data_IF_598143675207
#
_entry.id   IF_598143675207
#
_cell.length_a   1.000
_cell.length_b   1.000
_cell.length_c   1.000
_cell.angle_alpha   90.00
_cell.angle_beta   90.00
_cell.angle_gamma   90.00
#
_symmetry.space_group_name_H-M   'P 1'
#
loop_
_entity.id
_entity.type
_entity.pdbx_description
1 polymer ?
#
# COMPACT_ATOMS: atom_id res chain seq x y z
N UNK A 1 -18.31 20.78 -10.89
CA UNK A 1 -16.66 20.24 -10.93
C UNK A 1 -16.45 18.83 -11.25
N UNK A 2 -15.53 18.68 -12.04
CA UNK A 2 -15.51 17.34 -12.47
C UNK A 2 -15.24 16.27 -11.14
N UNK A 3 -15.76 15.45 -10.85
CA UNK A 3 -15.88 14.27 -10.19
C UNK A 3 -14.41 13.51 -10.67
N UNK A 4 -13.42 13.58 -9.58
CA UNK A 4 -12.49 12.20 -10.02
C UNK A 4 -12.87 10.97 -10.00
N UNK A 5 -12.62 10.66 -11.45
CA UNK A 5 -13.09 9.34 -11.11
C UNK A 5 -11.92 7.91 -10.19
N UNK A 6 -12.85 7.17 -9.99
CA UNK A 6 -11.43 5.82 -9.86
C UNK A 6 -10.34 5.44 -10.83
N UNK A 7 -9.40 5.04 -10.45
CA UNK A 7 -8.64 4.16 -11.11
C UNK A 7 -9.30 3.04 -11.43
N UNK A 8 -8.74 2.16 -12.51
CA UNK A 8 -8.86 1.00 -12.70
C UNK A 8 -9.03 0.03 -11.77
N UNK A 9 -9.53 -1.11 -11.49
CA UNK A 9 -9.19 -2.48 -10.72
C UNK A 9 -9.00 -1.96 -8.97
N UNK A 10 -8.27 -2.54 -8.71
CA UNK A 10 -8.57 -2.09 -6.92
C UNK A 10 -6.91 -2.32 -6.78
N UNK A 11 -6.49 -1.21 -5.38
CA UNK A 11 -5.14 -1.75 -4.99
C UNK A 11 -5.35 -2.22 -3.69
N UNK A 12 -4.52 -3.64 -3.68
CA UNK A 12 -4.78 -4.02 -2.53
C UNK A 12 -3.33 -3.62 -1.38
N UNK A 13 -3.58 -3.42 -0.37
CA UNK A 13 -3.04 -2.68 0.83
C UNK A 13 -2.71 -3.91 1.91
N UNK A 14 -1.46 -3.67 2.50
CA UNK A 14 -1.07 -5.06 3.25
C UNK A 14 0.27 -4.46 4.00
N UNK A 15 -0.29 -3.60 5.39
CA UNK A 15 0.37 -3.07 6.58
C UNK A 15 1.60 -3.80 7.36
N UNK A 16 2.67 -3.66 7.06
CA UNK A 16 3.67 -4.63 7.58
C UNK A 16 4.32 -4.42 8.68
N UNK A 17 4.30 -5.35 9.84
CA UNK A 17 4.96 -4.63 11.13
C UNK A 17 5.88 -6.15 11.40
N UNK A 18 7.34 -5.72 12.13
CA UNK A 18 8.17 -6.48 12.44
C UNK A 18 8.01 -7.66 13.53
N UNK A 19 8.15 -9.25 13.59
CA UNK A 19 8.16 -8.97 15.29
C UNK A 19 8.92 -8.75 16.16
N UNK A 20 8.44 -8.95 17.14
CA UNK A 20 9.09 -8.19 18.55
C UNK A 20 11.02 -8.64 18.91
N UNK A 21 10.84 -10.10 18.67
CA UNK A 21 12.39 -10.29 18.11
C UNK A 21 13.03 -9.84 16.91
N UNK A 22 12.12 -9.58 16.48
CA UNK A 22 13.12 -9.34 14.32
C UNK A 22 13.68 -7.63 14.83
N UNK A 23 15.05 -7.48 13.70
CA UNK A 23 15.35 -6.49 13.94
C UNK A 23 14.24 -5.68 12.48
N UNK A 24 15.03 -4.22 12.74
CA UNK A 24 14.06 -3.70 11.53
C UNK A 24 14.95 -3.92 10.32
N UNK A 25 16.40 -3.88 10.43
CA UNK A 25 17.52 -4.20 9.55
C UNK A 25 17.26 -5.68 8.61
N UNK A 26 16.98 -6.70 9.75
CA UNK A 26 16.80 -8.45 9.45
C UNK A 26 15.10 -8.27 8.35
N UNK A 27 14.10 -7.57 8.82
CA UNK A 27 12.90 -7.27 8.06
C UNK A 27 13.24 -6.95 6.67
N UNK A 28 13.66 -5.77 6.20
CA UNK A 28 14.11 -4.86 5.36
C UNK A 28 15.37 -6.08 4.48
N UNK A 29 15.74 -7.13 4.77
CA UNK A 29 16.56 -7.78 4.06
C UNK A 29 15.72 -8.73 3.78
N UNK A 30 15.09 -9.29 4.25
CA UNK A 30 14.04 -10.80 4.04
C UNK A 30 12.49 -10.15 2.80
N UNK A 31 12.49 -8.66 3.52
CA UNK A 31 11.38 -8.14 2.29
C UNK A 31 11.93 -8.11 1.23
N UNK A 32 12.78 -7.45 0.95
CA UNK A 32 13.21 -6.75 -0.52
C UNK A 32 14.12 -7.48 -1.24
N UNK A 33 14.86 -8.52 -0.58
CA UNK A 33 16.08 -9.89 -0.98
C UNK A 33 15.18 -11.01 -1.39
N UNK A 34 14.55 -11.12 -0.89
CA UNK A 34 14.17 -12.37 -1.01
C UNK A 34 12.39 -12.34 -1.21
N UNK A 35 11.80 -11.80 -0.28
CA UNK A 35 9.81 -12.23 -0.48
C UNK A 35 9.59 -10.92 -1.59
N UNK A 36 10.07 -10.04 -2.08
CA UNK A 36 9.42 -8.96 -2.67
C UNK A 36 9.98 -9.54 -4.38
N UNK A 37 11.01 -10.19 -4.55
CA UNK A 37 11.56 -10.79 -5.80
C UNK A 37 10.76 -12.11 -6.44
N UNK A 38 10.68 -13.03 -5.20
CA UNK A 38 9.92 -14.53 -5.08
C UNK A 38 8.27 -13.35 -5.87
N UNK A 39 7.52 -12.50 -5.05
CA UNK A 39 6.17 -12.11 -5.06
C UNK A 39 6.16 -11.60 -6.97
N UNK A 40 7.57 -10.80 -7.08
CA UNK A 40 7.10 -10.42 -8.72
C UNK A 40 7.61 -11.10 -9.37
N UNK A 41 8.00 -12.16 -9.35
CA UNK A 41 8.62 -13.78 -10.28
C UNK A 41 6.86 -14.43 -10.44
N UNK A 42 6.92 -14.68 -9.55
CA UNK A 42 4.84 -15.26 -9.29
C UNK A 42 4.14 -14.28 -10.16
N UNK A 43 4.15 -13.16 -9.92
CA UNK A 43 3.24 -11.75 -10.75
C UNK A 43 3.46 -12.15 -11.94
N UNK A 44 4.65 -12.14 -12.83
CA UNK A 44 5.38 -12.52 -13.58
C UNK A 44 4.40 -13.83 -14.53
N UNK A 45 4.63 -15.09 -13.92
CA UNK A 45 4.68 -15.78 -14.52
C UNK A 45 3.15 -16.33 -14.45
N UNK A 46 1.97 -15.31 -13.49
CA UNK A 46 0.86 -15.81 -13.72
C UNK A 46 0.03 -14.83 -14.92
N UNK A 47 0.89 -13.63 -15.54
CA UNK A 47 0.50 -13.20 -16.44
C UNK A 47 1.07 -13.86 -17.51
N UNK A 48 2.24 -14.36 -17.47
CA UNK A 48 2.67 -15.27 -19.18
C UNK A 48 1.34 -16.29 -18.99
N UNK A 49 0.99 -17.05 -18.08
CA UNK A 49 -0.17 -17.75 -17.78
C UNK A 49 -1.76 -17.48 -18.50
N UNK A 50 -1.63 -15.77 -18.55
CA UNK A 50 -3.08 -15.26 -18.73
C UNK A 50 -3.79 -15.76 -17.38
N UNK A 51 -3.46 -15.46 -16.36
CA UNK A 51 -4.26 -15.35 -15.06
C UNK A 51 -3.99 -14.06 -14.54
N UNK A 52 -4.69 -14.31 -13.19
CA UNK A 52 -5.22 -12.90 -12.93
C UNK A 52 -3.84 -12.48 -11.58
N UNK A 53 -3.31 -10.99 -12.34
CA UNK A 53 -1.73 -10.88 -11.49
C UNK A 53 -2.07 -9.15 -11.35
N UNK A 54 -0.79 -9.32 -10.16
CA UNK A 54 -0.79 -7.92 -9.88
C UNK A 54 0.04 -7.50 -11.04
N UNK A 55 -0.38 -5.94 -11.70
CA UNK A 55 0.39 -5.15 -12.70
C UNK A 55 1.39 -3.85 -12.28
N UNK A 56 1.59 -3.72 -10.97
CA UNK A 56 2.09 -2.75 -9.82
C UNK A 56 2.25 -3.21 -8.50
N UNK A 57 3.38 -2.58 -8.33
CA UNK A 57 4.34 -3.51 -6.94
C UNK A 57 4.66 -1.95 -6.39
N UNK A 58 4.12 -1.53 -5.22
CA UNK A 58 4.96 -0.79 -4.55
C UNK A 58 5.31 -0.56 -3.25
N UNK A 59 6.41 -1.18 -2.36
CA UNK A 59 6.63 -1.24 -0.99
C UNK A 59 7.21 0.20 -0.63
N UNK A 60 6.72 1.13 0.41
CA UNK A 60 7.34 1.91 1.15
C UNK A 60 7.14 1.51 2.21
N UNK A 61 8.89 1.95 2.69
CA UNK A 61 9.29 1.67 4.20
C UNK A 61 9.09 3.05 5.06
N UNK A 62 8.33 3.24 6.15
CA UNK A 62 7.88 3.85 7.33
C UNK A 62 9.39 4.40 7.75
N UNK A 63 9.52 5.65 7.95
CA UNK A 63 10.89 6.05 9.03
C UNK A 63 10.87 5.42 10.38
N UNK A 64 11.85 5.50 10.55
CA UNK A 64 12.49 4.49 11.78
C UNK A 64 12.21 5.55 12.79
N UNK A 65 12.37 6.55 12.97
CA UNK A 65 13.18 7.75 14.04
C UNK A 65 11.89 8.60 14.36
N UNK A 66 10.99 8.60 14.02
CA UNK A 66 9.90 8.97 14.93
C UNK A 66 9.83 8.78 16.39
N UNK A 67 9.92 9.80 17.06
CA UNK A 67 9.87 9.57 18.89
C UNK A 67 8.35 8.90 19.25
N UNK A 68 8.42 8.08 19.82
CA UNK A 68 6.90 6.92 20.02
C UNK A 68 6.67 5.63 19.33
N UNK A 69 7.66 5.64 18.30
CA UNK A 69 7.41 4.31 17.42
C UNK A 69 6.54 4.82 16.19
N UNK A 70 6.43 3.94 15.24
CA UNK A 70 5.20 3.73 14.36
C UNK A 70 4.80 2.07 14.80
N UNK A 71 3.33 1.94 14.40
CA UNK A 71 2.81 0.67 14.66
C UNK A 71 3.03 -0.06 13.63
N UNK A 72 3.81 0.33 12.60
CA UNK A 72 4.44 -0.58 11.12
C UNK A 72 5.49 -0.03 10.82
N UNK A 73 6.09 -0.91 10.24
CA UNK A 73 7.38 -0.37 9.75
C UNK A 73 7.20 -0.31 7.80
N UNK A 74 5.95 -0.64 7.25
CA UNK A 74 5.87 -0.30 5.97
C UNK A 74 4.38 -0.85 5.59
N UNK A 75 4.23 -0.53 4.40
CA UNK A 75 3.03 -1.04 3.47
C UNK A 75 3.69 -1.35 2.06
N UNK A 76 2.53 -2.78 2.26
CA UNK A 76 3.19 -2.89 0.36
C UNK A 76 1.84 -2.70 -0.34
N UNK A 77 2.39 -2.46 -1.51
CA UNK A 77 0.61 -1.65 -2.49
C UNK A 77 0.46 -2.74 -3.90
N UNK A 78 -0.41 -3.24 -3.89
CA UNK A 78 -0.34 -4.24 -5.09
C UNK A 78 -1.49 -3.68 -6.04
N UNK A 79 -1.90 -3.72 -7.53
CA UNK A 79 -2.83 -3.19 -8.23
C UNK A 79 -3.06 -4.33 -8.76
N UNK A 80 -4.15 -5.17 -8.91
CA UNK A 80 -4.64 -5.70 -9.58
C UNK A 80 -5.92 -5.42 -10.73
N UNK A 81 -6.45 -6.10 -11.34
CA UNK A 81 -7.77 -5.79 -12.34
C UNK A 81 -9.11 -5.96 -11.74
N UNK A 82 -8.95 -7.08 -10.35
CA UNK A 82 -10.16 -7.30 -9.51
C UNK A 82 -9.84 -7.12 -8.27
N UNK A 83 -10.48 -6.83 -7.09
CA UNK A 83 -10.50 -6.59 -5.81
C UNK A 83 -10.24 -8.37 -5.25
N UNK A 84 -9.10 -8.32 -4.21
CA UNK A 84 -9.13 -9.78 -3.88
C UNK A 84 -10.06 -10.02 -2.44
N UNK A 85 -10.61 -11.15 -2.36
CA UNK A 85 -11.49 -11.59 -1.49
C UNK A 85 -10.49 -10.93 0.00
N UNK A 86 -11.10 -10.71 1.20
CA UNK A 86 -10.67 -10.29 2.43
C UNK A 86 -9.92 -12.38 2.96
N UNK A 87 -8.68 -12.17 3.07
CA UNK A 87 -8.32 -13.96 3.43
C UNK A 87 -9.42 -14.45 4.60
N UNK A 88 -9.62 -15.45 5.12
CA UNK A 88 -9.70 -16.00 6.32
C UNK A 88 -9.18 -15.76 7.53
N UNK A 89 -7.67 -16.29 7.32
CA UNK A 89 -6.68 -15.91 8.22
C UNK A 89 -5.53 -15.26 7.84
N UNK A 90 -5.01 -13.99 8.54
CA UNK A 90 -4.06 -13.30 8.55
C UNK A 90 -2.81 -14.10 7.56
N UNK A 91 -2.29 -13.62 6.45
CA UNK A 91 -1.82 -14.04 5.76
C UNK A 91 0.03 -13.89 6.51
N UNK A 92 0.82 -15.03 6.59
CA UNK A 92 2.11 -15.57 7.51
C UNK A 92 1.89 -16.02 8.56
N UNK A 93 0.46 -16.33 9.01
CA UNK A 93 -0.28 -17.07 10.34
C UNK A 93 0.69 -18.88 9.84
N UNK A 94 0.98 -19.13 9.05
CA UNK A 94 1.76 -20.24 8.68
C UNK A 94 2.75 -19.85 7.23
N UNK A 95 4.08 -19.23 8.33
CA UNK A 95 5.00 -18.94 7.33
C UNK A 95 5.55 -19.70 6.20
N UNK A 96 5.54 -19.19 4.48
CA UNK A 96 5.94 -19.83 3.74
C UNK A 96 7.70 -19.60 3.50
N UNK A 97 8.12 -18.35 3.85
CA UNK A 97 9.27 -17.96 3.77
C UNK A 97 9.89 -16.96 4.51
N UNK A 98 10.93 -16.69 4.55
CA UNK A 98 12.10 -15.96 5.34
C UNK A 98 11.01 -14.67 6.07
N UNK A 99 10.39 -13.80 5.14
CA UNK A 99 10.13 -12.58 4.99
C UNK A 99 8.67 -12.94 6.42
N UNK A 100 7.86 -13.33 6.34
CA UNK A 100 6.79 -14.14 6.83
C UNK A 100 7.28 -14.79 8.31
N UNK A 101 7.93 -15.01 8.63
CA UNK A 101 9.07 -15.81 9.64
C UNK A 101 9.27 -14.51 10.49
N UNK A 102 10.04 -13.46 9.93
CA UNK A 102 10.16 -12.20 10.23
C UNK A 102 8.91 -11.22 10.54
N UNK A 103 8.40 -11.27 10.38
CA UNK A 103 6.68 -10.36 10.11
C UNK A 103 5.91 -10.84 10.69
N UNK A 104 5.06 -9.96 11.99
CA UNK A 104 3.65 -10.37 12.15
C UNK A 104 3.04 -11.02 11.39
N UNK A 105 2.26 -12.15 11.46
CA UNK A 105 0.63 -11.87 10.47
C UNK A 105 0.14 -10.65 10.02
N UNK A 106 -0.10 -10.14 8.97
CA UNK A 106 -0.68 -9.44 8.32
C UNK A 106 -2.40 -9.36 7.04
N UNK A 107 -3.14 -8.87 7.49
CA UNK A 107 -4.24 -9.22 6.51
C UNK A 107 -3.90 -8.01 5.32
N UNK A 108 -4.57 -8.40 4.25
CA UNK A 108 -4.64 -7.73 3.30
C UNK A 108 -6.28 -7.07 2.83
N UNK A 109 -6.23 -5.98 2.56
CA UNK A 109 -7.82 -5.11 2.22
C UNK A 109 -7.32 -4.44 0.98
N UNK A 110 -8.88 -4.81 -0.16
CA UNK A 110 -8.99 -3.91 -1.31
C UNK A 110 -9.08 -2.50 -0.94
N UNK A 111 -9.02 -1.46 -1.69
CA UNK A 111 -9.23 -0.11 -2.19
C UNK A 111 -9.66 0.52 -3.15
N UNK A 112 -10.49 1.01 -3.37
CA UNK A 112 -10.65 2.10 -4.59
C UNK A 112 -9.35 3.08 -5.01
N UNK A 113 -9.11 3.62 -5.65
CA UNK A 113 -7.85 4.70 -5.58
C UNK A 113 -8.35 5.91 -6.32
N UNK A 114 -8.07 6.95 -6.00
CA UNK A 114 -8.52 8.26 -7.06
C UNK A 114 -7.31 8.97 -6.63
N UNK A 115 -6.84 9.66 -8.25
CA UNK A 115 -5.53 10.38 -8.23
C UNK A 115 -5.98 11.79 -8.51
N UNK A 116 -5.98 12.74 -7.37
CA UNK A 116 -6.31 14.42 -7.58
C UNK A 116 -4.72 14.80 -7.97
N UNK A 117 -3.38 14.10 -7.95
CA UNK A 117 -1.93 14.90 -8.71
C UNK A 117 -1.54 13.72 -8.80
N UNK A 118 -1.04 13.67 -10.53
CA UNK A 118 -0.34 13.01 -11.10
C UNK A 118 0.87 13.57 -11.75
N UNK A 119 1.40 13.94 -11.20
CA UNK A 119 2.81 14.76 -11.83
C UNK A 119 4.12 13.20 -11.91
N UNK A 120 4.63 13.56 -12.67
CA UNK A 120 5.66 12.41 -13.10
C UNK A 120 6.73 12.86 -12.09
N UNK A 121 7.24 11.70 -11.21
CA UNK A 121 7.94 11.00 -10.49
C UNK A 121 8.99 11.16 -11.04
N UNK A 122 10.71 12.08 -11.30
CA UNK A 122 11.66 11.47 -12.26
C UNK A 122 12.09 10.26 -11.32
N UNK A 123 11.36 9.48 -11.11
CA UNK A 123 12.07 8.41 -10.60
C UNK A 123 12.17 7.19 -11.66
N UNK A 124 13.17 6.54 -12.51
CA UNK A 124 13.26 5.02 -12.99
C UNK A 124 12.90 4.19 -11.90
N UNK A 125 11.94 3.08 -12.30
CA UNK A 125 11.42 2.59 -11.86
C UNK A 125 12.67 1.30 -11.40
N UNK A 126 13.35 1.13 -10.44
CA UNK A 126 14.35 0.35 -10.11
C UNK A 126 13.99 -1.36 -10.72
N UNK A 127 15.19 -1.59 -11.82
CA UNK A 127 14.94 -2.45 -12.12
C UNK A 127 14.86 -3.84 -11.01
N UNK A 128 14.16 -4.33 -10.86
CA UNK A 128 14.40 -6.05 -9.77
C UNK A 128 15.45 -7.05 -10.09
N UNK A 129 16.50 -6.46 -10.76
CA UNK A 129 17.21 -7.17 -11.11
C UNK A 129 18.89 -6.95 -10.11
N UNK A 130 18.54 -5.75 -9.63
CA UNK A 130 19.84 -5.95 -8.65
C UNK A 130 19.12 -5.99 -7.39
N UNK A 131 20.58 -6.93 -6.44
CA UNK A 131 20.30 -7.82 -5.49
C UNK A 131 19.89 -7.07 -4.29
N UNK A 132 19.53 -5.41 -4.36
CA UNK A 132 19.17 -4.71 -3.08
C UNK A 132 19.03 -3.08 -3.63
N UNK A 133 17.61 -2.33 -3.58
CA UNK A 133 17.41 -1.12 -3.72
C UNK A 133 18.21 -0.32 -3.03
N UNK A 134 19.37 0.17 -3.48
CA UNK A 134 20.58 0.82 -2.83
C UNK A 134 20.23 2.44 -3.24
N UNK A 135 19.44 2.83 -4.34
CA UNK A 135 19.03 4.05 -4.29
C UNK A 135 17.64 4.24 -3.52
N UNK A 136 17.56 5.03 -2.58
CA UNK A 136 16.59 6.13 -2.22
C UNK A 136 16.40 7.24 -3.24
N UNK A 137 14.81 7.53 -3.59
CA UNK A 137 13.86 7.92 -4.49
C UNK A 137 14.29 9.29 -4.05
N UNK A 138 14.87 9.78 -3.72
CA UNK A 138 14.45 11.41 -3.00
C UNK A 138 13.47 12.11 -2.59
N UNK A 139 12.50 11.24 -2.42
CA UNK A 139 10.91 11.73 -3.08
C UNK A 139 10.85 10.99 -1.51
N UNK A 140 9.66 11.52 -0.03
CA UNK A 140 9.24 11.66 0.79
C UNK A 140 8.00 11.33 0.35
N UNK A 141 7.51 10.03 1.15
CA UNK A 141 6.15 9.27 0.67
C UNK A 141 5.25 9.17 1.99
N UNK A 142 4.70 10.11 1.82
CA UNK A 142 3.04 10.52 3.50
C UNK A 142 2.44 9.62 3.42
N UNK A 143 2.14 8.75 4.19
CA UNK A 143 0.94 7.92 3.93
C UNK A 143 0.05 8.10 5.30
N UNK A 144 -1.27 8.70 4.77
CA UNK A 144 -2.30 9.02 6.22
C UNK A 144 -3.48 7.99 6.34
N UNK A 145 -3.10 7.12 7.28
CA UNK A 145 -4.38 6.27 7.61
C UNK A 145 -5.84 7.03 8.51
N UNK A 146 -6.61 6.88 7.93
CA UNK A 146 -7.67 7.39 8.55
C UNK A 146 -8.96 6.57 8.67
N UNK A 147 -10.13 6.67 9.85
CA UNK A 147 -11.07 6.07 10.04
C UNK A 147 -12.03 7.02 10.58
N UNK A 148 -13.18 6.43 10.04
CA UNK A 148 -14.37 7.35 10.53
C UNK A 148 -14.76 7.29 12.53
N UNK A 149 -14.87 8.22 12.94
CA UNK A 149 -15.26 7.64 14.32
C UNK A 149 -16.02 7.21 15.00
N UNK A 150 -17.35 7.41 14.13
CA UNK A 150 -18.22 6.45 14.32
C UNK A 150 -19.12 5.81 13.33
N UNK A 151 -18.23 5.00 12.66
CA UNK A 151 -19.35 4.05 11.13
C UNK A 151 -20.27 4.66 11.15
N UNK A 152 -21.09 5.97 10.97
CA UNK A 152 -22.52 5.87 10.99
C UNK A 152 -22.66 6.56 9.44
N UNK A 153 -22.16 7.03 8.96
CA UNK A 153 -21.94 7.32 7.64
C UNK A 153 -21.13 7.24 6.77
N UNK A 154 -20.71 6.18 6.03
CA UNK A 154 -19.91 6.03 5.27
C UNK A 154 -20.00 6.19 4.40
N UNK A 155 -21.19 6.49 3.67
CA UNK A 155 -21.43 7.01 2.05
C UNK A 155 -21.15 8.33 2.32
N UNK A 156 -21.93 9.67 3.25
CA UNK A 156 -21.50 10.72 3.30
C UNK A 156 -20.51 11.21 3.52
N UNK A 157 -19.44 10.59 4.33
CA UNK A 157 -18.19 10.68 4.64
C UNK A 157 -16.95 10.77 3.06
N UNK A 158 -16.86 9.52 2.77
CA UNK A 158 -16.67 9.03 1.64
C UNK A 158 -17.03 10.55 0.56
N UNK A 159 -18.23 10.59 0.17
CA UNK A 159 -18.54 11.84 -0.91
C UNK A 159 -17.89 13.04 -0.44
N UNK A 160 -18.35 13.48 1.00
CA UNK A 160 -17.40 14.66 1.43
C UNK A 160 -16.07 14.43 1.40
N UNK A 161 -15.16 13.28 1.41
CA UNK A 161 -13.66 13.54 1.31
C UNK A 161 -13.05 13.15 0.03
N UNK A 162 -14.08 12.34 -0.70
CA UNK A 162 -14.10 12.80 -2.21
C UNK A 162 -13.91 13.83 -2.95
N UNK A 163 -15.43 14.60 -2.43
CA UNK A 163 -15.64 15.64 -3.43
C UNK A 163 -15.45 17.24 -3.10
N UNK A 164 -15.02 17.45 -1.61
CA UNK A 164 -14.52 18.77 -1.01
C UNK A 164 -13.16 18.67 -0.25
N UNK A 165 -12.85 17.79 0.48
CA UNK A 165 -11.98 17.34 1.61
C UNK A 165 -10.42 17.37 0.54
N UNK A 166 -10.42 16.04 -0.27
CA UNK A 166 -9.34 15.53 -1.59
C UNK A 166 -9.01 16.78 -2.40
N UNK A 167 -9.86 17.57 -2.96
CA UNK A 167 -9.49 18.21 -3.96
C UNK A 167 -8.91 19.94 -3.32
N UNK A 168 -9.68 19.88 -2.58
CA UNK A 168 -8.92 21.14 -1.94
C UNK A 168 -7.33 20.89 -1.09
N UNK A 169 -7.61 19.65 -0.49
CA UNK A 169 -6.06 19.45 0.01
C UNK A 169 -4.94 19.19 -0.96
N UNK A 170 -5.55 18.42 -2.49
CA UNK A 170 -4.88 18.10 -3.53
C UNK A 170 -4.35 20.15 -4.05
N UNK A 171 -5.27 21.01 -4.02
CA UNK A 171 -4.38 22.12 -4.21
C UNK A 171 -3.33 22.56 -3.39
N UNK A 172 -3.57 22.52 -2.06
CA UNK A 172 -2.46 22.56 -1.24
C UNK A 172 -1.18 22.11 -1.25
N UNK A 173 -1.59 20.93 -1.09
CA UNK A 173 -0.52 19.88 -1.70
C UNK A 173 0.56 20.46 -3.12
N UNK A 174 -0.19 20.85 -4.16
CA UNK A 174 0.10 21.05 -5.50
C UNK A 174 0.98 22.73 -5.18
N UNK A 175 0.59 23.61 -4.39
CA UNK A 175 0.87 24.88 -4.19
C UNK A 175 2.51 24.55 -2.78
N UNK A 176 2.42 23.66 -2.24
CA UNK A 176 3.60 22.77 -1.52
C UNK A 176 4.52 22.08 -2.14
N UNK A 177 4.43 22.35 -3.84
CA UNK A 177 5.75 21.31 -4.42
C UNK A 177 5.05 19.84 -4.30
N UNK A 178 4.22 19.46 -4.21
CA UNK A 178 3.89 17.96 -4.25
C UNK A 178 3.89 17.33 -5.65
N UNK A 179 4.00 16.47 -6.01
CA UNK A 179 3.91 15.66 -7.38
C UNK A 179 3.13 14.90 -7.33
N UNK A 180 2.63 14.25 -6.31
CA UNK A 180 1.07 13.15 -6.03
C UNK A 180 0.68 13.46 -4.86
N UNK A 181 -0.78 13.18 -5.30
CA UNK A 181 -1.63 13.06 -4.70
C UNK A 181 -2.53 12.28 -4.71
N UNK A 182 -2.86 11.25 -3.72
CA UNK A 182 -3.75 10.19 -3.73
C UNK A 182 -4.17 9.60 -2.66
N UNK A 183 -5.97 9.37 -2.90
CA UNK A 183 -6.86 8.96 -1.92
C UNK A 183 -7.06 7.44 -2.32
N UNK A 184 -6.98 6.06 -1.12
CA UNK A 184 -7.53 4.95 -1.51
C UNK A 184 -9.05 4.81 -0.49
N UNK A 185 -10.15 4.53 -1.24
CA UNK A 185 -11.17 4.35 0.17
C UNK A 185 -10.74 2.85 0.08
N UNK A 186 -11.41 2.61 1.20
CA UNK A 186 -11.34 0.89 1.80
C UNK A 186 -12.65 0.17 0.80
N UNK A 187 -12.80 -0.91 0.43
CA UNK A 187 -13.74 -1.18 -0.02
C UNK A 187 -14.27 -1.46 1.00
N UNK A 188 -15.98 -2.03 1.28
CA UNK A 188 -16.73 -2.81 2.30
C UNK A 188 -16.47 -3.95 1.79
N UNK A 189 -16.22 -4.64 3.49
CA UNK A 189 -16.20 -5.98 3.34
C UNK A 189 -17.44 -6.30 4.38
N UNK A 190 -18.28 -7.44 4.16
CA UNK A 190 -19.70 -7.82 4.92
C UNK A 190 -18.70 -8.69 6.21
N UNK A 191 -17.76 -8.40 6.81
CA UNK A 191 -17.07 -8.25 8.19
C UNK A 191 -16.24 -7.58 8.49
N UNK A 192 -16.86 -6.85 9.92
CA UNK A 192 -15.91 -6.17 10.64
C UNK A 192 -14.96 -6.14 11.04
N UNK A 193 -13.65 -5.12 10.41
CA UNK A 193 -12.58 -5.33 11.25
C UNK A 193 -12.63 -5.33 12.48
N UNK A 194 -11.82 -6.94 13.04
CA UNK A 194 -11.20 -6.23 14.25
C UNK A 194 -10.23 -5.79 14.10
N UNK A 195 -10.26 -4.82 15.14
CA UNK A 195 -8.89 -3.80 15.12
C UNK A 195 -7.75 -4.36 15.54
#
# INVERSE_FOLDING_TARGET
MSTVQPTDGAKMMFLIRRKLETSREELLVHWFKNHMPEVIDLQQELRDKGRAHAWRYIATLFDADAEGGHPWDGVAQLWYDNAWPRPAEPIGSEPTDTFQQKAEPYMSWATTEYVYLDGELPIKPLTLNEAFPTTRSGFYKVTMLAALKDQRDHETFTDYWLNDHAPRAANRQREAGALRYVVSISQESDEPYAG
#
